data_IF_035799600679
#
_entry.id   IF_035799600679
#
_cell.length_a   1.000
_cell.length_b   1.000
_cell.length_c   1.000
_cell.angle_alpha   90.00
_cell.angle_beta   90.00
_cell.angle_gamma   90.00
#
_symmetry.space_group_name_H-M   'P 1'
#
loop_
_entity.id
_entity.type
_entity.pdbx_description
1 polymer ?
#
# COMPACT_ATOMS: atom_id res chain seq x y z
N UNK A 1 -10.07 2.41 -21.52
CA UNK A 1 -9.93 2.16 -19.96
C UNK A 1 -11.36 2.46 -19.77
N UNK A 2 -11.82 1.59 -18.88
CA UNK A 2 -13.47 2.11 -18.89
C UNK A 2 -13.69 2.41 -16.90
N UNK A 3 -12.63 2.46 -16.50
CA UNK A 3 -12.19 3.25 -14.92
C UNK A 3 -10.87 4.06 -14.47
N UNK A 4 -11.00 5.41 -14.33
CA UNK A 4 -9.93 5.96 -13.98
C UNK A 4 -10.37 6.97 -12.40
N UNK A 5 -9.42 6.71 -11.60
CA UNK A 5 -9.46 7.62 -10.25
C UNK A 5 -9.62 9.26 -10.40
N UNK A 6 -10.64 9.79 -10.28
CA UNK A 6 -11.31 11.05 -10.42
C UNK A 6 -10.81 11.41 -9.07
N UNK A 7 -9.56 12.47 -8.68
CA UNK A 7 -9.27 12.95 -7.54
C UNK A 7 -9.98 14.30 -7.60
N UNK A 8 -11.25 14.45 -7.02
CA UNK A 8 -11.55 15.94 -7.08
C UNK A 8 -11.15 17.30 -6.35
N UNK A 9 -10.51 17.28 -5.51
CA UNK A 9 -9.37 18.30 -4.77
C UNK A 9 -8.48 19.04 -5.45
N UNK A 10 -7.32 17.33 -6.37
CA UNK A 10 -6.53 18.06 -6.74
C UNK A 10 -7.15 19.18 -8.67
N UNK A 11 -9.10 18.25 -9.14
CA UNK A 11 -9.32 19.19 -10.30
C UNK A 11 -9.46 20.42 -9.87
N UNK A 12 -10.45 20.33 -8.85
CA UNK A 12 -10.87 21.94 -8.19
C UNK A 12 -9.80 22.70 -8.62
N UNK A 13 -8.90 22.49 -7.65
CA UNK A 13 -7.65 23.17 -7.18
C UNK A 13 -6.89 23.64 -9.03
N UNK A 14 -6.97 22.70 -9.64
CA UNK A 14 -5.82 22.95 -11.21
C UNK A 14 -6.86 23.85 -11.99
N UNK A 15 -8.48 23.74 -11.79
CA UNK A 15 -9.63 24.18 -12.91
C UNK A 15 -10.04 25.07 -12.04
N UNK A 16 -9.52 25.89 -11.15
CA UNK A 16 -10.61 27.23 -10.19
C UNK A 16 -10.48 28.50 -11.44
N UNK A 17 -9.64 28.83 -12.01
CA UNK A 17 -9.41 29.82 -13.03
C UNK A 17 -10.18 29.56 -14.38
N UNK A 18 -10.28 28.16 -14.83
CA UNK A 18 -11.64 27.95 -16.25
C UNK A 18 -12.46 28.64 -15.82
N UNK A 19 -12.98 29.20 -17.41
CA UNK A 19 -14.61 29.37 -17.51
C UNK A 19 -15.32 27.94 -17.50
N UNK A 20 -16.64 28.19 -17.84
CA UNK A 20 -17.62 26.96 -17.51
C UNK A 20 -17.20 25.98 -18.74
N UNK A 21 -17.18 27.06 -20.10
CA UNK A 21 -16.63 26.26 -21.42
C UNK A 21 -15.53 25.25 -21.56
N UNK A 22 -14.35 26.17 -20.68
CA UNK A 22 -12.96 25.09 -20.53
C UNK A 22 -12.90 24.40 -19.70
N UNK A 23 -13.59 24.32 -18.63
CA UNK A 23 -13.85 23.13 -17.58
C UNK A 23 -14.56 21.87 -18.31
N UNK A 24 -15.73 22.16 -19.19
CA UNK A 24 -16.19 21.34 -19.70
C UNK A 24 -15.38 20.89 -21.06
N UNK A 25 -14.91 21.43 -22.08
CA UNK A 25 -13.84 21.10 -22.35
C UNK A 25 -12.68 20.62 -22.45
N UNK A 26 -12.02 20.79 -20.76
CA UNK A 26 -10.87 19.94 -20.15
C UNK A 26 -11.65 18.47 -20.02
N UNK A 27 -12.91 18.67 -19.10
CA UNK A 27 -13.28 17.49 -18.79
C UNK A 27 -13.69 16.19 -19.83
N UNK A 28 -14.24 16.86 -20.82
CA UNK A 28 -14.07 15.82 -22.22
C UNK A 28 -13.11 15.23 -22.69
N UNK A 29 -11.86 16.48 -22.72
CA UNK A 29 -10.64 15.69 -23.38
C UNK A 29 -10.04 14.82 -21.97
N UNK A 30 -9.92 15.05 -21.38
CA UNK A 30 -9.76 13.74 -20.20
C UNK A 30 -10.64 12.38 -20.76
N UNK A 31 -11.49 12.30 -20.51
CA UNK A 31 -12.72 11.85 -20.98
C UNK A 31 -12.26 10.72 -22.35
N UNK A 32 -12.45 11.61 -23.37
CA UNK A 32 -11.91 10.88 -24.87
C UNK A 32 -9.93 10.22 -24.47
N UNK A 33 -9.66 10.96 -23.62
CA UNK A 33 -8.16 10.37 -23.76
C UNK A 33 -8.15 9.28 -23.01
N UNK A 34 -8.64 9.01 -21.58
CA UNK A 34 -8.72 7.79 -20.79
C UNK A 34 -9.36 6.49 -22.08
N UNK A 35 -10.55 6.91 -22.60
CA UNK A 35 -11.40 6.13 -23.35
C UNK A 35 -10.25 5.49 -24.19
N UNK A 36 -9.67 6.26 -25.39
CA UNK A 36 -9.08 5.84 -25.86
C UNK A 36 -7.51 5.06 -26.13
N UNK A 37 -7.07 6.01 -24.66
CA UNK A 37 -5.66 5.57 -24.27
C UNK A 37 -4.59 6.05 -24.89
N UNK A 38 -4.74 7.17 -25.59
CA UNK A 38 -3.90 7.70 -27.15
C UNK A 38 -4.39 9.07 -27.12
N UNK A 39 -2.59 9.79 -27.80
CA UNK A 39 -2.91 11.29 -27.30
C UNK A 39 -4.03 11.91 -28.04
N UNK A 40 -4.33 13.09 -28.06
CA UNK A 40 -5.65 13.90 -28.89
C UNK A 40 -4.78 14.11 -29.92
N UNK A 41 -5.23 14.52 -31.56
CA UNK A 41 -4.73 14.72 -32.75
C UNK A 41 -4.01 16.41 -32.62
N UNK A 42 -3.15 16.38 -32.96
CA UNK A 42 -2.53 17.72 -32.96
C UNK A 42 -3.49 18.48 -33.96
N UNK A 43 -4.30 18.42 -34.91
CA UNK A 43 -5.03 19.02 -35.45
C UNK A 43 -6.20 19.45 -34.55
N UNK A 44 -6.28 21.06 -33.95
CA UNK A 44 -7.82 21.64 -33.36
C UNK A 44 -8.55 20.91 -33.88
N UNK A 45 -9.35 21.54 -35.12
CA UNK A 45 -10.28 20.76 -36.15
C UNK A 45 -11.06 19.20 -35.66
N UNK A 46 -9.92 18.55 -35.69
CA UNK A 46 -10.07 17.50 -35.25
C UNK A 46 -10.27 16.85 -33.64
N UNK A 47 -9.54 17.52 -32.98
CA UNK A 47 -9.77 17.46 -31.49
C UNK A 47 -10.80 18.14 -31.05
N UNK A 48 -11.59 19.42 -31.42
CA UNK A 48 -12.82 19.73 -31.30
C UNK A 48 -14.15 18.84 -31.79
N UNK A 49 -14.05 17.88 -32.88
CA UNK A 49 -14.48 16.96 -33.45
C UNK A 49 -14.97 15.98 -32.25
N UNK A 50 -13.90 15.20 -31.69
CA UNK A 50 -13.70 14.39 -30.97
C UNK A 50 -14.69 14.54 -29.40
N UNK A 51 -14.06 16.20 -29.12
CA UNK A 51 -15.16 16.56 -27.72
C UNK A 51 -16.07 16.98 -28.26
N UNK A 52 -17.03 17.14 -29.35
CA UNK A 52 -18.27 17.86 -29.38
C UNK A 52 -18.55 19.24 -29.77
N UNK A 53 -17.45 19.96 -29.57
CA UNK A 53 -17.35 20.93 -29.46
C UNK A 53 -17.47 21.70 -30.75
N UNK A 54 -18.65 22.45 -31.49
CA UNK A 54 -19.24 22.76 -32.39
C UNK A 54 -19.18 24.19 -32.70
N UNK A 55 -19.88 24.89 -31.06
CA UNK A 55 -19.69 26.53 -31.21
C UNK A 55 -18.19 27.28 -31.57
N UNK A 56 -17.98 28.86 -31.66
CA UNK A 56 -17.03 29.24 -32.18
C UNK A 56 -15.91 29.26 -30.64
N UNK A 57 -16.82 29.54 -29.68
CA UNK A 57 -16.49 29.84 -27.87
C UNK A 57 -16.13 27.96 -27.44
N UNK A 58 -17.08 27.21 -27.73
CA UNK A 58 -16.31 25.79 -27.50
C UNK A 58 -15.22 25.59 -28.25
N UNK A 59 -14.95 25.84 -29.30
CA UNK A 59 -13.60 25.55 -30.36
C UNK A 59 -12.12 26.10 -29.16
N UNK A 60 -12.66 27.76 -29.05
CA UNK A 60 -11.66 28.66 -28.49
C UNK A 60 -11.49 27.71 -27.12
N UNK A 61 -12.46 27.64 -26.26
CA UNK A 61 -12.19 26.64 -25.13
C UNK A 61 -11.06 25.58 -25.34
N UNK A 62 -11.43 24.57 -26.32
CA UNK A 62 -10.48 23.67 -26.23
C UNK A 62 -8.96 24.02 -26.85
N UNK A 63 -8.66 24.87 -27.55
CA UNK A 63 -7.59 25.59 -27.89
C UNK A 63 -6.92 25.71 -26.53
N UNK A 64 -7.31 26.66 -25.83
CA UNK A 64 -7.13 27.06 -24.54
C UNK A 64 -6.51 26.17 -23.70
N UNK A 65 -7.31 25.70 -23.45
CA UNK A 65 -7.28 24.09 -22.78
C UNK A 65 -5.91 23.31 -22.76
N UNK A 66 -5.82 22.73 -24.13
CA UNK A 66 -4.97 21.94 -24.84
C UNK A 66 -3.89 22.74 -24.94
N UNK A 67 -3.76 23.92 -24.87
CA UNK A 67 -2.06 24.74 -24.97
C UNK A 67 -2.05 24.83 -23.55
N UNK A 68 -2.65 24.58 -22.14
CA UNK A 68 -2.52 25.10 -20.88
C UNK A 68 -2.31 23.73 -20.37
N UNK A 69 -2.81 22.59 -20.16
CA UNK A 69 -2.66 21.58 -19.54
C UNK A 69 -1.89 19.92 -20.20
N UNK A 70 -2.32 20.45 -21.42
CA UNK A 70 -2.04 19.27 -22.71
C UNK A 70 -0.35 19.76 -23.66
N UNK A 71 0.40 18.59 -23.94
CA UNK A 71 1.78 18.92 -24.80
C UNK A 71 1.58 18.47 -26.02
N UNK A 72 1.98 19.44 -26.69
CA UNK A 72 1.78 18.85 -28.49
C UNK A 72 3.20 18.46 -28.61
N UNK A 73 3.21 16.98 -29.19
CA UNK A 73 4.30 15.89 -29.60
C UNK A 73 3.68 15.55 -30.77
N UNK A 74 4.96 15.16 -31.55
CA UNK A 74 4.75 14.48 -32.77
C UNK A 74 3.49 13.66 -32.91
N UNK A 75 3.28 12.85 -32.07
CA UNK A 75 1.92 11.77 -31.81
C UNK A 75 0.40 12.41 -31.49
N UNK A 76 0.79 13.94 -31.32
CA UNK A 76 -0.15 14.80 -30.71
C UNK A 76 0.15 15.52 -29.58
N UNK A 77 -1.69 15.72 -29.14
CA UNK A 77 -1.65 16.47 -27.36
C UNK A 77 -1.40 15.33 -26.62
N UNK A 78 -0.71 15.40 -25.62
CA UNK A 78 -0.31 14.41 -24.72
C UNK A 78 -0.58 15.14 -23.35
N UNK A 79 -0.74 14.39 -22.02
CA UNK A 79 -1.41 14.68 -20.86
C UNK A 79 -0.77 13.88 -19.50
N UNK A 80 0.59 14.46 -19.15
CA UNK A 80 1.20 13.91 -18.28
C UNK A 80 0.68 12.93 -17.38
N UNK A 81 -0.03 13.54 -16.83
CA UNK A 81 -1.03 12.35 -15.55
C UNK A 81 -1.61 11.13 -16.35
N UNK A 82 -2.52 11.38 -17.59
CA UNK A 82 -2.80 10.26 -18.11
C UNK A 82 -2.07 9.54 -18.48
N UNK A 83 -1.08 9.32 -19.09
CA UNK A 83 0.20 8.79 -19.98
C UNK A 83 0.84 7.84 -18.07
N UNK A 84 1.09 8.83 -17.44
CA UNK A 84 1.64 7.77 -15.83
C UNK A 84 0.46 6.50 -15.11
N UNK A 85 -0.87 7.09 -15.77
CA UNK A 85 -1.94 6.45 -14.77
C UNK A 85 -2.35 5.15 -15.93
N UNK A 86 -1.95 5.23 -17.08
CA UNK A 86 -2.46 4.33 -18.00
C UNK A 86 -1.44 3.45 -18.30
N UNK A 87 -0.37 4.03 -18.32
CA UNK A 87 1.07 2.71 -17.51
C UNK A 87 0.62 1.97 -16.86
N UNK A 88 -0.08 2.55 -15.36
CA UNK A 88 0.10 1.53 -14.20
C UNK A 88 -1.25 0.98 -14.22
N UNK A 89 -2.35 1.53 -15.36
CA UNK A 89 -3.58 0.29 -15.71
C UNK A 89 -3.03 -0.83 -16.94
N UNK A 90 -2.13 -0.80 -17.56
CA UNK A 90 -1.77 -1.86 -18.31
C UNK A 90 -1.14 -2.70 -17.53
N UNK A 91 -0.15 -2.08 -16.83
CA UNK A 91 0.95 -3.35 -16.30
C UNK A 91 0.09 -3.87 -15.49
N UNK A 92 -0.97 -3.43 -14.60
CA UNK A 92 -1.83 -3.96 -13.74
C UNK A 92 -2.64 -5.42 -14.34
N UNK A 93 -2.74 -4.63 -15.93
CA UNK A 93 -3.94 -5.82 -16.97
C UNK A 93 -3.18 -6.54 -16.90
N UNK A 94 -1.80 -6.50 -17.56
CA UNK A 94 -0.95 -7.57 -17.82
C UNK A 94 -0.59 -8.48 -16.81
N UNK A 95 -0.65 -7.89 -15.17
CA UNK A 95 0.08 -8.89 -13.91
C UNK A 95 -1.46 -9.59 -13.76
N UNK A 96 -2.57 -9.43 -13.83
CA UNK A 96 -3.78 -9.67 -13.55
C UNK A 96 -4.13 -10.91 -14.96
N UNK A 97 -3.37 -10.83 -16.18
CA UNK A 97 -3.44 -11.31 -17.33
C UNK A 97 -2.66 -12.67 -17.01
N UNK A 98 -1.35 -12.50 -16.81
CA UNK A 98 -0.35 -13.59 -16.15
C UNK A 98 -0.62 -14.49 -15.64
N UNK A 99 -1.49 -13.74 -14.35
CA UNK A 99 -2.15 -14.48 -12.95
C UNK A 99 -2.90 -15.56 -13.21
N UNK A 100 -4.12 -14.58 -14.67
CA UNK A 100 -5.02 -15.84 -14.94
C UNK A 100 -4.46 -16.59 -15.88
N UNK A 101 -3.65 -16.27 -16.59
CA UNK A 101 -2.96 -17.68 -17.25
C UNK A 101 -2.65 -18.91 -16.49
N UNK A 102 -2.03 -18.41 -15.40
CA UNK A 102 -1.78 -19.84 -14.25
C UNK A 102 -2.58 -20.30 -13.39
N UNK A 103 -3.83 -19.91 -13.73
CA UNK A 103 -5.13 -20.59 -13.06
C UNK A 103 -5.34 -19.82 -11.91
N UNK A 104 -6.39 -19.27 -11.50
CA UNK A 104 -6.86 -18.37 -10.05
C UNK A 104 -7.65 -19.44 -9.33
N UNK A 105 -8.29 -19.92 -10.26
CA UNK A 105 -9.43 -21.46 -9.28
C UNK A 105 -8.56 -22.58 -8.82
N UNK A 106 -8.32 -22.59 -7.58
CA UNK A 106 -7.69 -23.79 -6.98
C UNK A 106 -8.64 -24.90 -7.67
N UNK A 107 -7.85 -25.73 -7.94
CA UNK A 107 -8.08 -27.23 -8.08
C UNK A 107 -9.49 -27.58 -7.38
N UNK A 108 -10.42 -27.74 -7.83
CA UNK A 108 -11.28 -28.78 -6.95
C UNK A 108 -10.68 -30.00 -6.49
N UNK A 109 -9.73 -30.37 -5.51
CA UNK A 109 -9.41 -31.39 -4.71
C UNK A 109 -10.61 -32.42 -4.79
N UNK A 110 -11.23 -33.12 -5.84
CA UNK A 110 -12.49 -34.29 -5.15
C UNK A 110 -11.64 -35.14 -3.86
N UNK A 111 -12.51 -34.76 -2.63
CA UNK A 111 -12.76 -36.02 -1.75
C UNK A 111 -13.36 -37.04 -2.60
N UNK A 112 -12.63 -38.22 -2.88
CA UNK A 112 -12.86 -39.28 -3.18
C UNK A 112 -14.52 -39.92 -2.56
N UNK A 113 -15.65 -39.73 -3.12
CA UNK A 113 -16.97 -40.08 -2.60
C UNK A 113 -18.01 -39.62 -3.37
N UNK A 114 -18.33 -40.53 -4.48
CA UNK A 114 -19.62 -40.29 -5.31
C UNK A 114 -20.94 -39.94 -4.27
N UNK A 115 -21.64 -39.11 -4.67
CA UNK A 115 -23.22 -39.57 -4.35
C UNK A 115 -23.91 -39.19 -5.52
N UNK A 116 -24.81 -40.27 -5.79
CA UNK A 116 -25.48 -40.05 -7.35
C UNK A 116 -25.98 -38.54 -7.86
N UNK A 117 -26.01 -39.16 -9.21
CA UNK A 117 -26.78 -37.90 -10.37
C UNK A 117 -27.78 -37.20 -9.76
N UNK A 118 -28.05 -35.85 -9.80
CA UNK A 118 -28.81 -35.21 -9.30
C UNK A 118 -29.47 -34.38 -10.78
N UNK A 119 -30.42 -34.98 -11.26
CA UNK A 119 -30.98 -34.03 -12.68
C UNK A 119 -30.71 -32.76 -12.88
N UNK A 120 -30.46 -32.25 -14.49
CA UNK A 120 -30.93 -30.45 -15.20
C UNK A 120 -32.24 -30.33 -14.83
N UNK A 121 -32.74 -29.82 -14.47
CA UNK A 121 -33.78 -28.80 -14.21
C UNK A 121 -33.74 -28.30 -15.80
N UNK A 122 -34.74 -28.04 -16.60
CA UNK A 122 -35.04 -27.35 -17.77
C UNK A 122 -34.89 -25.84 -18.32
N UNK A 123 -34.15 -25.40 -19.54
CA UNK A 123 -33.91 -23.97 -19.62
C UNK A 123 -34.97 -23.15 -19.58
N UNK A 124 -35.76 -22.24 -18.65
CA UNK A 124 -36.73 -20.85 -18.88
C UNK A 124 -35.69 -19.76 -18.90
N UNK A 125 -35.67 -19.13 -20.51
CA UNK A 125 -35.24 -17.87 -20.97
C UNK A 125 -36.84 -16.85 -20.35
N UNK A 126 -36.66 -16.21 -20.21
CA UNK A 126 -37.38 -15.14 -20.65
C UNK A 126 -36.28 -13.38 -20.78
N UNK A 127 -36.41 -12.85 -22.13
CA UNK A 127 -36.03 -11.56 -22.47
C UNK A 127 -36.28 -10.48 -21.55
N UNK A 128 -35.17 -9.98 -21.97
CA UNK A 128 -35.12 -8.01 -21.63
C UNK A 128 -35.35 -7.43 -20.06
N UNK A 129 -34.92 -7.39 -19.47
CA UNK A 129 -34.90 -5.32 -19.08
C UNK A 129 -33.36 -5.28 -18.58
N UNK A 130 -33.11 -3.92 -18.62
CA UNK A 130 -32.23 -2.87 -18.81
C UNK A 130 -30.93 -3.31 -17.51
N UNK A 131 -29.92 -2.80 -18.55
CA UNK A 131 -29.07 -2.12 -17.57
C UNK A 131 -29.39 -1.23 -16.32
N UNK A 132 -28.39 -1.87 -15.21
CA UNK A 132 -28.13 -1.17 -13.88
C UNK A 132 -26.91 -1.20 -13.54
N UNK A 133 -25.95 -0.04 -13.55
CA UNK A 133 -25.00 0.14 -12.40
C UNK A 133 -24.71 -0.26 -11.38
N UNK A 134 -24.15 -0.48 -10.76
CA UNK A 134 -23.81 -0.13 -8.96
C UNK A 134 -23.77 1.16 -8.50
N UNK A 135 -24.69 1.48 -8.10
CA UNK A 135 -25.25 2.73 -7.73
C UNK A 135 -24.35 2.58 -5.73
N UNK A 136 -23.54 3.10 -5.39
CA UNK A 136 -22.80 2.75 -3.83
C UNK A 136 -23.72 3.65 -3.53
N UNK A 137 -23.79 2.92 -1.80
CA UNK A 137 -24.71 3.42 -0.49
C UNK A 137 -24.55 2.82 0.89
N UNK A 138 -24.65 3.68 1.96
CA UNK A 138 -23.57 3.60 3.15
C UNK A 138 -24.38 2.26 4.01
N UNK A 139 -23.57 1.13 4.69
CA UNK A 139 -24.55 0.55 6.37
C UNK A 139 -23.75 1.06 6.99
N UNK A 140 -24.30 2.16 7.75
CA UNK A 140 -24.84 2.00 9.20
C UNK A 140 -25.60 1.05 9.83
N UNK A 141 -24.81 0.43 10.92
CA UNK A 141 -25.78 -0.22 11.66
C UNK A 141 -25.45 0.23 13.38
N UNK A 142 -26.40 0.18 14.42
CA UNK A 142 -25.67 0.73 15.72
C UNK A 142 -25.50 -0.06 16.42
N UNK A 143 -24.94 0.11 17.17
CA UNK A 143 -24.32 -0.44 18.50
C UNK A 143 -25.11 -0.38 19.79
N UNK A 144 -25.30 -1.24 20.90
CA UNK A 144 -26.09 -1.11 22.30
C UNK A 144 -26.75 -2.59 22.24
N UNK A 145 -26.83 -3.52 22.81
CA UNK A 145 -26.73 -3.33 24.78
C UNK A 145 -26.30 -4.33 25.19
N UNK A 146 -25.49 -4.10 26.19
CA UNK A 146 -24.75 -4.57 27.58
C UNK A 146 -26.41 -5.20 28.09
N UNK A 147 -26.06 -5.96 29.65
CA UNK A 147 -24.65 -6.85 30.10
C UNK A 147 -25.31 -7.91 30.95
N UNK A 148 -23.87 -8.57 31.62
CA UNK A 148 -24.06 -9.40 33.05
C UNK A 148 -24.21 -10.80 33.11
N UNK A 149 -23.20 -11.02 34.28
CA UNK A 149 -23.23 -12.51 34.74
C UNK A 149 -22.34 -13.62 34.56
N UNK A 150 -21.05 -13.50 35.03
CA UNK A 150 -20.27 -13.87 36.21
C UNK A 150 -20.50 -15.20 37.03
N UNK A 151 -18.92 -15.74 36.97
CA UNK A 151 -18.77 -16.96 37.55
C UNK A 151 -18.52 -18.18 36.79
N UNK A 152 -17.93 -19.42 37.61
CA UNK A 152 -16.50 -19.35 38.20
C UNK A 152 -16.31 -20.73 38.33
N UNK A 153 -15.09 -21.33 37.95
CA UNK A 153 -14.47 -21.84 39.20
C UNK A 153 -13.92 -23.45 38.58
N UNK A 154 -12.01 -23.41 39.25
CA UNK A 154 -11.57 -24.33 38.67
C UNK A 154 -11.94 -25.04 40.56
N UNK A 155 -11.47 -26.03 40.96
CA UNK A 155 -10.64 -26.23 42.16
C UNK A 155 -9.27 -27.49 41.52
N UNK A 156 -9.02 -27.44 42.48
CA UNK A 156 -7.40 -28.77 42.10
C UNK A 156 -7.59 -30.01 42.78
N UNK A 157 -6.96 -31.38 43.21
CA UNK A 157 -5.96 -32.19 43.84
C UNK A 157 -6.06 -33.65 43.83
N UNK A 158 -4.96 -34.06 43.81
CA UNK A 158 -4.98 -35.70 43.61
C UNK A 158 -4.87 -36.46 45.09
N UNK A 159 -5.49 -37.64 44.66
CA UNK A 159 -3.98 -38.63 45.07
C UNK A 159 -3.92 -40.16 44.51
N UNK A 160 -3.31 -40.93 45.13
CA UNK A 160 -2.80 -42.09 44.75
C UNK A 160 -2.58 -43.22 43.91
N UNK A 161 -1.36 -43.58 43.62
CA UNK A 161 -1.49 -45.22 43.09
C UNK A 161 -1.92 -46.69 43.60
N UNK A 162 -1.50 -47.97 42.45
CA UNK A 162 -0.42 -48.70 42.92
C UNK A 162 -0.38 -49.40 41.68
N UNK A 163 1.35 -49.70 41.98
CA UNK A 163 1.76 -50.72 40.34
C UNK A 163 1.29 -52.07 41.11
N UNK A 164 1.65 -53.32 40.08
CA UNK A 164 2.58 -53.65 39.58
C UNK A 164 3.10 -54.68 38.45
N UNK A 165 4.39 -54.02 38.14
CA UNK A 165 5.80 -55.54 37.49
C UNK A 165 5.19 -55.09 35.79
N UNK A 166 6.22 -55.19 35.21
CA UNK A 166 7.18 -56.02 34.65
C UNK A 166 7.84 -55.50 33.05
N UNK A 167 9.02 -55.50 32.94
CA UNK A 167 9.99 -55.07 31.88
C UNK A 167 10.38 -56.55 31.29
N UNK A 168 10.61 -56.92 30.30
CA UNK A 168 12.14 -56.11 29.45
C UNK A 168 11.96 -56.15 28.08
N UNK A 169 12.35 -55.13 27.37
CA UNK A 169 14.03 -55.20 26.86
C UNK A 169 13.72 -53.82 25.80
N UNK A 170 15.38 -53.54 25.45
CA UNK A 170 15.08 -52.14 24.70
C UNK A 170 15.56 -52.34 23.15
N UNK A 171 14.42 -51.58 22.42
CA UNK A 171 14.52 -51.13 20.65
C UNK A 171 15.34 -50.54 20.91
N UNK A 172 16.32 -50.24 19.89
CA UNK A 172 17.80 -48.94 19.36
C UNK A 172 16.61 -47.84 18.84
N UNK A 173 17.28 -47.00 19.38
CA UNK A 173 16.61 -45.74 18.74
C UNK A 173 17.18 -45.86 17.23
N UNK A 174 15.58 -45.09 16.69
CA UNK A 174 15.61 -44.69 15.31
C UNK A 174 16.77 -43.25 15.13
N UNK A 175 16.98 -43.59 13.79
CA UNK A 175 18.25 -42.53 13.30
C UNK A 175 18.01 -41.18 13.39
N UNK A 176 18.54 -40.08 13.94
CA UNK A 176 18.64 -38.93 13.79
C UNK A 176 17.59 -38.56 12.50
N UNK A 177 16.96 -37.06 12.51
CA UNK A 177 16.31 -36.76 11.53
C UNK A 177 17.54 -36.37 10.53
N UNK A 178 17.62 -35.64 9.22
CA UNK A 178 17.98 -35.13 8.63
C UNK A 178 18.42 -33.65 8.97
N UNK A 179 19.53 -33.28 9.27
CA UNK A 179 19.78 -31.54 9.57
C UNK A 179 18.92 -31.16 8.93
N UNK A 180 18.29 -29.46 9.32
CA UNK A 180 17.74 -28.94 8.93
C UNK A 180 18.84 -27.88 7.57
N UNK A 181 17.88 -27.53 6.49
CA UNK A 181 18.48 -26.95 5.48
C UNK A 181 19.35 -25.86 5.92
N UNK A 182 20.57 -26.23 5.94
CA UNK A 182 21.80 -24.59 6.23
C UNK A 182 21.17 -23.56 5.48
N UNK A 183 20.58 -22.70 5.74
CA UNK A 183 20.03 -21.63 5.86
C UNK A 183 21.29 -21.14 4.90
N UNK A 184 21.43 -20.14 3.83
CA UNK A 184 22.76 -19.76 2.95
C UNK A 184 23.11 -18.57 4.21
N UNK A 185 23.74 -17.87 4.12
CA UNK A 185 24.82 -17.09 4.40
C UNK A 185 23.87 -15.34 4.65
N UNK A 186 23.46 -15.47 3.41
CA UNK A 186 22.61 -14.30 3.35
C UNK A 186 21.19 -14.49 4.00
N UNK A 187 20.34 -15.77 4.02
CA UNK A 187 19.13 -15.49 4.73
C UNK A 187 19.61 -15.66 6.18
N UNK A 188 20.42 -15.97 6.44
CA UNK A 188 20.77 -15.25 8.30
C UNK A 188 20.72 -13.91 7.65
N UNK A 189 21.64 -13.56 7.39
CA UNK A 189 21.89 -11.93 7.35
C UNK A 189 20.34 -11.12 7.39
N UNK A 190 19.81 -11.64 6.64
CA UNK A 190 18.03 -11.23 6.48
C UNK A 190 17.80 -11.57 7.90
N UNK A 191 17.46 -12.70 8.05
CA UNK A 191 16.65 -12.51 9.34
C UNK A 191 16.93 -12.38 10.71
N UNK A 192 18.50 -11.73 10.63
CA UNK A 192 19.09 -11.04 11.90
C UNK A 192 18.60 -9.18 11.62
N UNK A 193 19.03 -8.69 10.20
CA UNK A 193 17.99 -7.62 10.05
C UNK A 193 16.89 -7.51 10.21
N UNK A 194 15.83 -8.35 10.26
CA UNK A 194 14.48 -8.01 10.76
C UNK A 194 14.62 -8.21 12.51
N UNK A 195 15.11 -9.62 12.73
CA UNK A 195 15.21 -9.31 14.64
C UNK A 195 15.61 -8.00 15.34
N UNK A 196 16.44 -7.31 14.61
CA UNK A 196 16.93 -6.04 15.20
C UNK A 196 16.28 -5.03 14.48
N UNK A 197 15.75 -5.38 13.67
CA UNK A 197 14.51 -3.94 12.81
C UNK A 197 13.60 -3.77 14.01
N UNK A 198 12.94 -5.23 13.83
CA UNK A 198 11.87 -5.25 15.11
C UNK A 198 11.70 -5.02 16.87
N UNK A 199 12.92 -5.27 17.24
CA UNK A 199 13.29 -5.33 18.42
C UNK A 199 13.59 -3.47 18.61
N UNK A 200 13.94 -2.75 17.47
CA UNK A 200 14.04 -1.34 17.62
C UNK A 200 12.65 -0.63 17.27
N UNK A 201 12.18 -1.08 16.46
CA UNK A 201 10.63 -0.65 16.58
C UNK A 201 9.71 -1.17 17.71
N UNK A 202 10.06 -1.80 18.38
CA UNK A 202 9.53 -2.38 20.18
C UNK A 202 9.82 -1.27 20.88
N UNK A 203 10.91 -1.49 20.78
CA UNK A 203 11.67 0.00 21.97
C UNK A 203 11.45 1.40 21.13
N UNK A 204 11.08 2.01 20.00
CA UNK A 204 10.62 3.02 20.05
C UNK A 204 9.40 3.13 20.01
N UNK A 205 8.62 2.66 20.85
CA UNK A 205 7.00 2.23 21.00
C UNK A 205 6.08 2.09 19.82
N UNK A 206 6.51 1.33 18.58
CA UNK A 206 5.51 0.85 17.86
C UNK A 206 5.26 -0.72 18.26
N UNK A 207 3.91 -1.00 17.99
CA UNK A 207 3.11 -2.04 18.42
C UNK A 207 3.73 -3.70 17.80
N UNK A 208 3.64 -4.59 18.41
CA UNK A 208 4.43 -5.62 17.50
C UNK A 208 3.62 -6.12 16.28
N UNK A 209 2.79 -5.79 16.61
CA UNK A 209 1.55 -6.62 15.34
C UNK A 209 1.78 -5.56 13.78
N UNK A 210 2.23 -3.83 14.36
CA UNK A 210 2.34 -3.13 13.57
C UNK A 210 4.00 -3.00 12.95
N UNK A 211 5.04 -3.52 13.27
CA UNK A 211 6.32 -3.71 13.07
C UNK A 211 6.76 -4.31 12.15
N UNK A 212 6.37 -5.72 11.80
CA UNK A 212 6.27 -6.64 10.64
C UNK A 212 5.96 -6.07 9.57
N UNK A 213 4.80 -5.05 9.65
CA UNK A 213 4.19 -4.70 8.18
C UNK A 213 4.67 -3.72 8.33
N UNK A 214 4.65 -2.38 8.79
CA UNK A 214 6.28 -1.42 8.83
C UNK A 214 7.70 -1.65 8.16
N UNK A 215 8.13 -2.80 8.57
CA UNK A 215 9.36 -3.11 7.65
C UNK A 215 9.10 -3.91 6.61
N UNK A 216 7.92 -4.52 5.90
CA UNK A 216 8.08 -4.92 4.45
C UNK A 216 7.48 -4.02 3.22
N UNK A 217 7.32 -2.74 4.16
CA UNK A 217 6.75 -1.68 3.27
C UNK A 217 8.36 -0.99 2.86
N UNK A 218 9.15 -0.78 4.42
CA UNK A 218 9.96 -0.11 4.18
C UNK A 218 11.50 -0.84 3.26
N UNK A 219 10.99 -2.47 3.10
CA UNK A 219 11.51 -2.85 2.15
C UNK A 219 11.33 -2.94 0.88
N UNK A 220 10.36 -2.49 0.41
CA UNK A 220 9.57 -2.29 -0.92
C UNK A 220 9.47 -0.89 -1.09
N UNK A 221 9.94 -0.27 -0.70
CA UNK A 221 10.18 1.31 -0.62
C UNK A 221 11.91 1.62 -0.73
N UNK A 222 13.03 0.87 -0.22
CA UNK A 222 14.04 1.13 -0.40
C UNK A 222 14.81 0.01 -0.80
N UNK A 223 16.00 -0.10 -1.17
CA UNK A 223 17.17 -1.09 -1.26
C UNK A 223 17.76 -1.75 -0.20
N UNK A 224 17.37 -3.19 -0.26
CA UNK A 224 18.05 -4.04 1.11
C UNK A 224 18.74 -3.15 1.46
N UNK A 225 20.30 -2.52 0.94
CA UNK A 225 21.43 -2.47 1.87
C UNK A 225 21.01 -0.84 2.80
N UNK A 226 20.34 -0.11 1.86
CA UNK A 226 19.92 1.27 2.50
C UNK A 226 19.03 0.88 3.96
N UNK A 227 18.04 -0.19 3.87
CA UNK A 227 17.36 -0.44 4.83
C UNK A 227 18.47 -1.62 6.10
N UNK A 228 19.12 -1.53 5.81
CA UNK A 228 20.32 -2.42 6.50
C UNK A 228 20.90 -1.05 6.92
N UNK A 229 21.77 -0.15 6.76
CA UNK A 229 22.29 0.86 7.04
C UNK A 229 21.25 1.65 8.42
N UNK A 230 20.17 1.87 7.50
CA UNK A 230 19.22 3.01 8.73
C UNK A 230 18.49 2.07 9.61
N UNK A 231 18.64 0.84 9.31
CA UNK A 231 18.66 -0.51 10.74
C UNK A 231 19.99 0.17 11.92
N UNK A 232 21.07 -0.63 11.35
CA UNK A 232 22.39 -0.14 12.20
C UNK A 232 22.26 1.36 12.56
N UNK A 233 22.28 2.09 12.16
CA UNK A 233 22.06 3.35 12.86
C UNK A 233 21.27 3.76 13.62
N UNK A 234 19.59 2.83 13.66
CA UNK A 234 18.62 3.41 14.78
C UNK A 234 18.90 2.33 15.98
N UNK A 235 19.71 1.15 15.68
CA UNK A 235 20.59 0.36 17.20
C UNK A 235 21.14 1.18 17.59
N UNK A 236 22.32 2.06 16.85
CA UNK A 236 22.96 3.08 17.68
C UNK A 236 22.47 3.87 17.89
N UNK A 237 21.82 4.57 17.59
CA UNK A 237 20.75 5.93 18.22
C UNK A 237 19.95 6.00 19.48
N UNK A 238 19.33 4.79 18.83
CA UNK A 238 17.81 4.37 19.73
C UNK A 238 17.04 5.33 20.44
N UNK A 239 16.62 5.85 18.78
CA UNK A 239 15.75 6.81 18.57
C UNK A 239 14.29 7.08 19.58
N UNK A 240 13.94 8.06 20.29
CA UNK A 240 12.71 7.65 20.91
C UNK A 240 11.60 7.46 19.97
N UNK A 241 11.72 7.59 18.53
CA UNK A 241 10.48 7.17 17.55
C UNK A 241 11.55 7.13 16.54
N UNK A 242 11.75 5.36 16.70
CA UNK A 242 12.21 4.75 15.74
C UNK A 242 11.54 4.65 14.24
N UNK A 243 10.02 5.02 14.28
CA UNK A 243 9.45 4.81 13.20
C UNK A 243 9.88 5.96 12.16
N UNK A 244 9.62 7.07 12.75
CA UNK A 244 10.26 8.46 12.29
C UNK A 244 12.01 8.31 12.14
N UNK A 245 12.50 8.06 12.71
CA UNK A 245 14.42 7.48 12.30
C UNK A 245 14.46 7.08 11.18
N UNK A 246 13.94 5.55 11.15
CA UNK A 246 14.13 4.33 10.18
C UNK A 246 13.59 5.64 8.67
N UNK A 247 12.71 6.18 8.57
CA UNK A 247 12.07 6.34 7.04
C UNK A 247 12.97 7.48 7.09
N UNK A 248 13.31 8.76 8.25
CA UNK A 248 14.24 9.54 7.80
C UNK A 248 15.87 9.33 7.53
N UNK A 249 16.26 8.33 7.73
CA UNK A 249 17.25 7.91 7.38
C UNK A 249 17.48 6.91 5.98
N UNK A 250 16.19 6.68 5.91
CA UNK A 250 16.28 5.92 4.34
C UNK A 250 16.15 7.05 3.51
N UNK A 251 15.45 7.71 3.30
CA UNK A 251 15.44 8.67 2.71
C UNK A 251 16.50 9.72 2.33
N UNK A 252 17.36 9.69 3.46
CA UNK A 252 18.56 10.17 3.03
C UNK A 252 19.40 9.33 2.87
N UNK A 253 19.92 8.60 2.61
CA UNK A 253 20.58 7.45 1.51
C UNK A 253 19.69 7.07 0.58
N UNK A 254 19.03 7.30 0.14
CA UNK A 254 18.37 7.61 -1.15
C UNK A 254 18.16 8.57 -2.01
N UNK A 255 18.64 9.66 -1.30
CA UNK A 255 18.75 10.90 -2.16
C UNK A 255 17.35 11.65 -2.07
N UNK A 256 16.42 10.98 -1.72
CA UNK A 256 15.34 11.92 -1.86
C UNK A 256 14.75 13.06 -0.54
N UNK A 257 15.59 13.27 0.30
CA UNK A 257 16.06 14.22 1.00
C UNK A 257 17.38 14.69 1.36
N UNK A 258 17.44 16.16 0.60
CA UNK A 258 18.58 16.94 0.74
C UNK A 258 19.18 17.19 1.94
N UNK A 259 20.37 17.43 2.16
CA UNK A 259 20.94 17.12 3.75
C UNK A 259 20.65 18.77 4.39
N UNK A 260 20.17 19.02 5.20
CA UNK A 260 19.61 20.10 5.98
C UNK A 260 20.71 21.20 5.59
N UNK A 261 20.25 22.35 4.93
CA UNK A 261 20.96 23.12 4.74
C UNK A 261 22.00 23.79 5.73
N UNK A 262 23.27 24.24 5.41
CA UNK A 262 24.34 24.98 6.04
C UNK A 262 23.52 25.67 7.43
N UNK A 263 22.53 26.68 6.68
CA UNK A 263 21.21 27.31 8.05
C UNK A 263 20.98 26.38 8.73
N UNK A 264 20.11 25.20 8.22
CA UNK A 264 19.20 24.92 9.46
C UNK A 264 20.16 23.70 10.20
N UNK A 265 21.32 23.54 9.65
CA UNK A 265 22.55 22.90 10.37
C UNK A 265 23.21 23.79 11.72
N UNK A 266 23.31 25.18 10.83
CA UNK A 266 23.53 26.05 12.25
C UNK A 266 22.64 26.55 13.10
N UNK A 267 21.20 26.26 12.56
CA UNK A 267 20.18 26.66 13.78
C UNK A 267 19.85 25.56 14.50
N UNK A 268 20.18 24.35 14.51
CA UNK A 268 20.11 23.41 15.31
C UNK A 268 21.17 23.55 16.37
N UNK A 269 22.31 23.77 15.81
CA UNK A 269 23.28 23.54 16.49
C UNK A 269 23.13 25.28 17.43
N UNK A 270 22.75 26.46 17.28
CA UNK A 270 22.27 27.35 18.06
C UNK A 270 21.33 26.95 19.16
N UNK A 271 20.16 25.98 18.53
CA UNK A 271 19.04 26.01 19.57
C UNK A 271 19.75 24.47 20.47
N UNK A 272 20.52 23.84 20.45
CA UNK A 272 21.31 22.76 21.03
C UNK A 272 22.03 23.99 22.29
N UNK A 273 22.59 24.79 21.89
CA UNK A 273 23.50 25.74 22.66
C UNK A 273 22.51 26.26 23.73
N UNK A 274 21.36 26.85 23.25
CA UNK A 274 20.41 27.64 24.02
C UNK A 274 19.82 26.60 25.28
N UNK A 275 19.33 25.31 24.41
CA UNK A 275 19.02 24.32 25.64
C UNK A 275 19.69 23.91 26.83
N UNK A 276 21.25 23.77 25.87
CA UNK A 276 22.24 23.20 27.23
C UNK A 276 22.86 24.58 27.88
N UNK A 277 22.37 25.87 27.67
CA UNK A 277 21.92 27.04 28.50
C UNK A 277 20.93 26.78 29.42
N UNK A 278 20.04 26.93 28.95
CA UNK A 278 18.82 26.27 29.87
C UNK A 278 18.88 25.62 30.88
N UNK A 279 19.39 24.34 30.62
CA UNK A 279 19.13 23.42 31.66
C UNK A 279 20.54 23.91 32.50
N UNK A 280 21.37 24.90 32.32
CA UNK A 280 22.85 24.92 33.20
C UNK A 280 22.51 26.60 34.13
N UNK A 281 21.20 26.90 33.56
CA UNK A 281 21.01 28.07 34.40
C UNK A 281 19.26 27.95 35.33
N UNK A 282 18.96 26.65 35.58
CA UNK A 282 18.46 25.88 36.26
C UNK A 282 19.07 25.36 37.19
N UNK A 283 20.43 25.05 37.01
CA UNK A 283 21.19 24.40 38.30
C UNK A 283 22.01 25.77 39.22
N UNK A 284 21.68 26.56 38.41
CA UNK A 284 22.19 27.84 39.21
C UNK A 284 21.80 28.89 39.64
N UNK A 285 19.58 28.28 40.12
CA UNK A 285 18.80 29.23 40.82
C UNK A 285 18.20 28.14 41.68
N UNK A 286 19.19 26.57 42.13
CA UNK A 286 18.75 25.97 43.17
C UNK A 286 20.08 26.11 43.61
N UNK A 287 20.74 27.04 44.63
CA UNK A 287 22.07 26.42 45.39
C UNK A 287 22.00 27.83 46.53
#
# INVERSE_FOLDING_TARGET
>A
MNFYPHHIGDYLTATAHLSWLEDCAYRRLLDVYYSREQAIPAEIPKACRLVRASSKDERAAVDTVLNEFFRLTDAGWIHSRCEVEIVKAREAAERARVNGKKGGRPPKSKPAGNPEETQPVIPGNPEKSDSQAPNPNPITKPNHSVPDGTDGGSPAAAPAAPSPAAAPTPTPPPPPPPAPPTKTPEEMAKAELWRAAVSVLEQGGCPPSQCRTFMGKLVQDYTFPVVQQAVAAAVTAQPADAREYLKATCQRQSGQRLAPNKQEALEARGQAVVDAWASKGETHAAA
#
